data_IF_455587676696
#
_entry.id   IF_455587676696
#
_cell.length_a   1.000
_cell.length_b   1.000
_cell.length_c   1.000
_cell.angle_alpha   90.00
_cell.angle_beta   90.00
_cell.angle_gamma   90.00
#
_symmetry.space_group_name_H-M   'P 1'
#
loop_
_entity.id
_entity.type
_entity.pdbx_description
1 polymer ?
#
# COMPACT_ATOMS: atom_id res chain seq x y z
N UNK A 1 -27.75 64.66 3.07
CA UNK A 1 -28.41 65.30 2.20
C UNK A 1 -27.66 65.89 0.62
N UNK A 2 -27.76 65.71 -0.53
CA UNK A 2 -27.98 65.89 -1.60
C UNK A 2 -26.63 67.41 -1.78
N UNK A 3 -26.14 67.41 -3.05
CA UNK A 3 -25.69 67.12 -4.46
C UNK A 3 -25.07 67.63 -5.31
N UNK A 4 -24.55 67.00 -6.27
CA UNK A 4 -24.26 67.66 -7.93
C UNK A 4 -23.10 68.36 -7.81
N UNK A 5 -21.88 68.73 -9.19
CA UNK A 5 -22.48 68.70 -10.46
C UNK A 5 -21.63 68.20 -11.40
N UNK A 6 -21.91 67.47 -12.48
CA UNK A 6 -20.93 67.62 -13.70
C UNK A 6 -21.73 68.55 -14.93
N UNK A 7 -21.08 68.55 -16.04
CA UNK A 7 -21.97 68.26 -16.77
C UNK A 7 -21.17 67.89 -18.03
N UNK A 8 -21.81 66.97 -19.45
CA UNK A 8 -21.21 66.30 -20.51
C UNK A 8 -22.75 67.13 -21.38
N UNK A 9 -22.13 67.07 -22.68
CA UNK A 9 -22.65 66.18 -23.44
C UNK A 9 -21.79 65.06 -24.63
N UNK A 10 -22.06 63.58 -24.95
CA UNK A 10 -23.24 63.55 -25.73
C UNK A 10 -23.82 63.99 -27.05
N UNK A 11 -24.47 63.01 -28.08
CA UNK A 11 -25.02 61.62 -28.14
C UNK A 11 -24.52 60.89 -28.96
N UNK A 12 -25.16 59.94 -29.89
CA UNK A 12 -26.80 59.20 -29.40
C UNK A 12 -26.55 57.74 -30.14
N UNK A 13 -26.95 56.67 -30.28
CA UNK A 13 -28.71 56.28 -30.52
C UNK A 13 -28.08 55.50 -31.93
N UNK A 14 -29.39 54.54 -32.25
CA UNK A 14 -30.35 53.68 -31.66
C UNK A 14 -30.85 52.38 -32.46
N UNK A 15 -31.30 51.11 -31.52
CA UNK A 15 -31.80 50.47 -32.01
C UNK A 15 -32.36 49.51 -33.33
N UNK A 16 -32.82 48.28 -33.51
CA UNK A 16 -34.35 47.43 -32.88
C UNK A 16 -34.01 46.14 -33.95
N UNK A 17 -34.96 45.05 -33.08
CA UNK A 17 -35.96 43.68 -33.55
C UNK A 17 -37.07 44.17 -34.40
N UNK A 18 -37.39 43.50 -34.78
CA UNK A 18 -38.43 42.38 -34.42
C UNK A 18 -38.48 41.08 -35.65
N UNK A 19 -39.27 40.04 -36.00
CA UNK A 19 -40.22 39.54 -35.99
C UNK A 19 -40.55 38.42 -37.98
N UNK A 20 -40.33 37.61 -38.20
CA UNK A 20 -41.68 36.68 -38.90
C UNK A 20 -41.11 36.45 -40.44
N UNK A 21 -41.39 35.26 -40.54
CA UNK A 21 -41.41 34.26 -41.98
C UNK A 21 -41.03 34.43 -43.13
N UNK A 22 -41.25 34.02 -44.32
CA UNK A 22 -41.95 32.72 -44.42
C UNK A 22 -41.63 31.68 -44.87
N UNK A 23 -42.65 30.58 -45.54
CA UNK A 23 -42.48 29.44 -46.80
C UNK A 23 -42.99 29.94 -47.79
N UNK A 24 -42.74 29.50 -48.99
CA UNK A 24 -43.80 28.75 -49.72
C UNK A 24 -43.19 28.09 -50.96
N UNK A 25 -44.23 26.84 -51.46
CA UNK A 25 -44.09 26.05 -52.73
C UNK A 25 -43.32 25.55 -53.47
N UNK A 26 -43.49 24.12 -53.44
CA UNK A 26 -43.37 23.11 -54.61
C UNK A 26 -44.42 23.29 -55.83
N UNK A 27 -44.48 22.95 -57.30
CA UNK A 27 -44.93 21.79 -57.41
C UNK A 27 -44.48 21.10 -58.41
N UNK A 28 -45.27 19.45 -58.27
CA UNK A 28 -45.57 18.71 -59.44
C UNK A 28 -44.16 17.37 -60.04
N UNK A 29 -44.79 16.17 -60.21
CA UNK A 29 -45.51 16.08 -60.82
C UNK A 29 -45.53 14.49 -60.69
N UNK A 30 -47.49 13.86 -60.30
CA UNK A 30 -47.42 12.37 -60.80
C UNK A 30 -47.34 11.46 -59.97
N UNK A 31 -48.10 10.68 -59.09
CA UNK A 31 -48.94 9.42 -59.10
C UNK A 31 -48.65 8.46 -60.10
N UNK A 32 -49.32 7.13 -59.74
CA UNK A 32 -49.92 6.61 -58.55
C UNK A 32 -49.83 5.03 -58.74
N UNK A 33 -49.87 4.22 -57.44
CA UNK A 33 -50.75 3.70 -56.78
C UNK A 33 -51.16 3.15 -55.79
N UNK A 34 -51.21 2.03 -54.85
CA UNK A 34 -51.64 1.46 -53.63
C UNK A 34 -52.36 0.59 -53.80
N UNK A 35 -52.35 -0.65 -53.16
CA UNK A 35 -52.90 -0.74 -52.02
C UNK A 35 -52.29 -1.45 -50.96
N UNK A 36 -53.15 -1.84 -49.68
CA UNK A 36 -52.43 -2.13 -48.29
C UNK A 36 -52.31 -3.93 -48.37
N UNK A 37 -51.25 -4.19 -47.27
CA UNK A 37 -51.78 -5.30 -46.55
C UNK A 37 -51.06 -4.86 -45.07
N UNK A 38 -52.57 -5.02 -43.86
CA UNK A 38 -51.85 -4.97 -42.74
C UNK A 38 -51.65 -6.96 -42.23
N UNK A 39 -50.96 -7.07 -41.30
CA UNK A 39 -50.83 -8.23 -40.59
C UNK A 39 -50.27 -8.19 -39.35
N UNK A 40 -51.18 -8.53 -37.93
CA UNK A 40 -50.65 -8.39 -36.58
C UNK A 40 -49.90 -9.50 -36.05
N UNK A 41 -48.61 -8.93 -35.75
CA UNK A 41 -48.11 -9.91 -34.65
C UNK A 41 -47.02 -9.03 -33.27
N UNK A 42 -47.05 -10.07 -32.01
CA UNK A 42 -46.54 -9.27 -31.26
C UNK A 42 -45.49 -10.23 -30.85
N UNK A 43 -44.04 -10.02 -30.72
CA UNK A 43 -43.04 -10.86 -29.92
C UNK A 43 -42.90 -9.75 -28.15
N UNK A 44 -44.13 -10.79 -26.89
CA UNK A 44 -42.90 -11.79 -26.58
C UNK A 44 -42.11 -11.45 -25.68
N UNK A 45 -41.71 -11.28 -24.76
CA UNK A 45 -40.84 -11.51 -23.61
C UNK A 45 -39.38 -12.19 -24.25
N UNK A 46 -38.22 -11.86 -24.83
CA UNK A 46 -36.98 -12.39 -24.02
C UNK A 46 -36.18 -11.99 -23.21
N UNK A 47 -37.31 -12.63 -21.74
CA UNK A 47 -36.03 -12.27 -20.72
C UNK A 47 -35.02 -13.48 -20.71
N UNK A 48 -33.90 -12.43 -21.38
CA UNK A 48 -32.68 -13.32 -21.47
C UNK A 48 -32.00 -13.01 -20.47
N UNK A 49 -31.74 -14.37 -19.85
CA UNK A 49 -31.14 -14.76 -18.98
C UNK A 49 -29.66 -14.44 -18.66
N UNK A 50 -29.61 -13.14 -18.20
CA UNK A 50 -28.58 -12.84 -18.00
C UNK A 50 -27.40 -13.83 -16.68
N UNK A 51 -26.68 -14.51 -17.16
CA UNK A 51 -25.80 -15.25 -16.30
C UNK A 51 -24.89 -14.81 -16.36
N UNK A 52 -24.84 -13.83 -14.96
CA UNK A 52 -24.16 -13.17 -14.27
C UNK A 52 -22.57 -13.99 -14.21
N UNK A 53 -21.88 -14.26 -14.87
CA UNK A 53 -20.45 -15.25 -14.35
C UNK A 53 -19.98 -13.99 -13.79
N UNK A 54 -20.06 -13.68 -12.57
CA UNK A 54 -19.27 -13.37 -11.32
C UNK A 54 -18.39 -14.08 -10.75
N UNK A 55 -17.48 -14.41 -12.02
CA UNK A 55 -16.02 -14.27 -11.61
C UNK A 55 -15.92 -13.86 -10.33
N UNK A 56 -15.84 -14.50 -9.13
CA UNK A 56 -15.64 -13.97 -7.69
C UNK A 56 -14.07 -14.36 -8.54
N UNK A 57 -13.42 -13.40 -8.13
CA UNK A 57 -11.99 -12.69 -8.14
C UNK A 57 -12.22 -12.82 -6.24
N UNK A 58 -11.67 -14.30 -6.14
CA UNK A 58 -11.35 -14.26 -4.54
C UNK A 58 -10.19 -13.83 -4.52
N UNK A 59 -9.92 -13.03 -4.01
CA UNK A 59 -8.67 -12.28 -4.02
C UNK A 59 -7.42 -13.36 -2.89
N UNK A 60 -6.60 -13.15 -3.89
CA UNK A 60 -5.81 -14.64 -3.24
C UNK A 60 -5.09 -13.70 -1.85
N UNK A 61 -5.93 -14.34 -0.78
CA UNK A 61 -5.12 -13.96 0.56
C UNK A 61 -4.09 -14.03 0.89
N UNK A 62 -3.32 -13.27 0.42
CA UNK A 62 -2.24 -12.95 1.01
C UNK A 62 -2.02 -12.87 2.14
N UNK A 63 -1.53 -13.71 3.43
CA UNK A 63 -1.87 -13.77 4.94
C UNK A 63 -1.18 -12.25 5.06
N UNK A 64 -1.68 -11.20 5.38
CA UNK A 64 -1.08 -10.40 6.11
C UNK A 64 -0.45 -10.61 7.68
N UNK A 65 -0.96 -11.40 8.15
CA UNK A 65 -0.24 -12.19 9.12
C UNK A 65 0.81 -13.44 9.44
N UNK A 66 0.95 -13.70 7.25
CA UNK A 66 2.12 -14.53 7.44
C UNK A 66 3.76 -13.78 8.29
N UNK A 67 4.39 -14.74 9.13
CA UNK A 67 5.32 -14.38 10.13
C UNK A 67 6.67 -14.55 9.09
N UNK A 68 7.52 -12.96 8.53
CA UNK A 68 8.74 -12.95 7.86
C UNK A 68 9.89 -13.22 8.50
N UNK A 69 9.90 -12.59 9.68
CA UNK A 69 10.86 -12.62 10.65
C UNK A 69 10.72 -11.79 12.42
N UNK A 70 11.73 -12.35 13.12
CA UNK A 70 11.57 -11.61 14.43
C UNK A 70 12.86 -11.49 15.20
N UNK A 71 12.85 -11.14 16.31
CA UNK A 71 14.55 -10.96 17.12
C UNK A 71 13.93 -9.99 18.08
N UNK A 72 14.82 -10.70 19.04
CA UNK A 72 14.53 -9.82 20.41
C UNK A 72 16.09 -9.33 21.07
N UNK A 73 16.41 -8.33 22.48
CA UNK A 73 17.39 -7.98 22.47
C UNK A 73 17.97 -8.76 23.45
N UNK A 74 19.42 -9.16 24.41
CA UNK A 74 19.67 -9.83 25.13
C UNK A 74 19.82 -9.26 26.41
N UNK A 75 19.14 -7.91 26.28
CA UNK A 75 18.89 -7.17 27.84
C UNK A 75 17.43 -8.36 28.77
N UNK A 76 17.24 -8.44 29.57
CA UNK A 76 16.55 -8.90 29.97
C UNK A 76 15.44 -7.82 31.38
N UNK A 77 14.40 -7.99 31.33
CA UNK A 77 13.85 -7.13 32.59
C UNK A 77 13.09 -7.84 33.79
N UNK A 78 12.91 -7.37 34.90
CA UNK A 78 12.73 -7.89 36.17
C UNK A 78 10.95 -8.01 36.20
N UNK A 79 10.37 -9.67 35.98
CA UNK A 79 9.31 -9.47 36.16
C UNK A 79 8.39 -8.56 37.43
N UNK A 80 7.06 -8.23 37.03
CA UNK A 80 6.32 -7.14 38.15
C UNK A 80 7.35 -5.74 38.15
N UNK A 81 7.93 -5.61 37.69
CA UNK A 81 8.90 -4.17 37.02
C UNK A 81 8.02 -2.81 36.82
N UNK A 82 8.30 -1.83 36.66
CA UNK A 82 7.74 -0.96 35.77
C UNK A 82 7.75 -0.84 34.39
N UNK A 83 9.10 -1.18 34.01
CA UNK A 83 8.68 -1.81 32.31
C UNK A 83 8.36 -2.54 31.82
N UNK A 84 7.83 -3.60 32.90
CA UNK A 84 6.72 -4.79 32.26
C UNK A 84 5.59 -3.65 32.49
N UNK A 85 5.14 -2.99 33.19
CA UNK A 85 3.91 -2.29 33.23
C UNK A 85 4.01 -1.38 31.69
N UNK A 86 5.26 -0.56 31.88
CA UNK A 86 5.36 0.54 30.44
C UNK A 86 4.81 -0.48 29.46
N UNK A 87 5.87 -1.45 29.30
CA UNK A 87 5.69 -2.40 27.77
C UNK A 87 4.31 -2.78 27.74
N UNK A 88 3.58 -3.25 28.39
CA UNK A 88 2.45 -3.53 28.37
C UNK A 88 1.20 -2.34 27.96
N UNK A 89 1.61 -1.16 28.35
CA UNK A 89 1.40 0.04 28.21
C UNK A 89 1.49 0.30 26.99
N UNK A 90 2.90 0.36 26.52
CA UNK A 90 3.01 0.42 25.41
C UNK A 90 2.37 -0.34 23.64
N UNK A 91 2.67 -1.26 24.36
CA UNK A 91 2.45 -2.48 23.07
C UNK A 91 0.54 -2.12 22.82
N UNK A 92 -0.37 -1.95 23.94
CA UNK A 92 -2.12 -1.79 23.93
C UNK A 92 -1.60 0.01 23.21
N UNK A 93 -0.78 0.95 23.42
CA UNK A 93 -0.84 2.56 22.65
C UNK A 93 -0.69 1.99 21.20
N UNK A 94 0.17 0.96 21.11
CA UNK A 94 0.45 0.52 19.16
C UNK A 94 -0.51 -0.11 18.90
N UNK A 95 -1.35 -0.87 19.52
CA UNK A 95 -2.86 -1.86 18.89
C UNK A 95 -3.47 -0.73 18.58
N UNK A 96 -3.97 -0.10 19.52
CA UNK A 96 -4.84 0.89 19.42
C UNK A 96 -4.80 2.20 18.60
N UNK A 97 -3.85 2.56 18.02
CA UNK A 97 -3.58 3.49 17.35
C UNK A 97 -3.15 3.12 15.64
N UNK A 98 -2.63 1.71 15.73
CA UNK A 98 -3.57 1.59 14.40
C UNK A 98 -4.62 1.25 13.83
N UNK A 99 -5.78 1.17 14.54
CA UNK A 99 -7.14 1.80 13.79
C UNK A 99 -7.03 3.10 13.04
N UNK A 100 -6.45 3.77 13.22
CA UNK A 100 -6.07 5.50 12.75
C UNK A 100 -5.29 5.54 12.01
N UNK A 101 -4.24 5.27 12.33
CA UNK A 101 -2.81 5.71 11.51
C UNK A 101 -2.06 4.13 10.90
N UNK A 102 -1.61 4.19 9.90
CA UNK A 102 -0.45 3.41 9.22
C UNK A 102 0.52 3.45 9.95
N UNK A 103 0.84 4.27 10.64
CA UNK A 103 2.20 4.41 11.83
C UNK A 103 2.39 5.04 12.61
N UNK A 104 2.69 4.54 13.48
CA UNK A 104 2.75 5.62 14.47
C UNK A 104 3.82 5.25 15.73
N UNK A 105 4.10 6.20 16.23
CA UNK A 105 5.20 6.25 17.42
C UNK A 105 5.27 6.32 18.84
N UNK A 106 5.34 5.82 20.08
CA UNK A 106 5.45 5.72 21.55
C UNK A 106 6.68 6.04 22.56
N UNK A 107 6.62 6.55 23.70
CA UNK A 107 7.88 6.38 24.96
C UNK A 107 7.08 6.83 25.50
N UNK A 108 7.14 5.40 26.53
CA UNK A 108 6.49 5.52 27.83
C UNK A 108 7.99 5.60 29.03
N UNK A 109 7.67 6.96 29.49
CA UNK A 109 8.36 7.71 30.32
C UNK A 109 7.95 6.28 31.94
N UNK A 110 9.38 6.46 32.21
CA UNK A 110 9.81 5.98 33.65
C UNK A 110 9.89 6.53 34.79
N UNK A 111 10.33 5.69 36.08
CA UNK A 111 11.02 6.18 37.05
C UNK A 111 12.42 6.61 36.98
N UNK A 112 12.94 5.83 36.50
CA UNK A 112 14.23 5.74 35.78
C UNK A 112 14.33 5.35 34.38
N UNK A 113 15.98 5.51 33.65
CA UNK A 113 16.54 5.21 32.13
C UNK A 113 15.55 4.03 32.04
N UNK A 114 16.14 3.02 33.21
CA UNK A 114 16.07 1.39 32.78
C UNK A 114 14.46 0.82 32.62
N UNK A 115 13.54 2.11 32.71
CA UNK A 115 11.84 2.10 33.08
C UNK A 115 11.26 2.57 31.65
N UNK A 116 12.39 3.48 30.42
CA UNK A 116 11.77 3.89 29.67
C UNK A 116 11.63 3.03 28.36
N UNK A 117 10.31 3.20 27.66
CA UNK A 117 10.15 1.96 26.66
C UNK A 117 9.70 2.94 25.46
N UNK A 118 10.55 2.56 24.36
CA UNK A 118 10.36 3.20 23.13
C UNK A 118 9.96 2.16 21.45
N UNK A 119 8.72 2.61 21.50
CA UNK A 119 7.75 1.78 20.23
C UNK A 119 7.74 2.34 19.05
N UNK A 120 7.66 1.49 18.09
CA UNK A 120 6.86 1.63 17.03
C UNK A 120 6.21 0.57 15.84
N UNK A 121 5.26 0.92 15.63
CA UNK A 121 4.78 0.12 14.06
C UNK A 121 4.72 0.87 12.97
N UNK A 122 4.63 -0.06 11.95
CA UNK A 122 4.96 0.54 10.70
C UNK A 122 4.18 -0.67 9.88
N UNK A 123 2.59 -0.51 9.51
CA UNK A 123 1.78 -1.38 8.62
C UNK A 123 2.21 -0.68 7.08
N UNK A 124 1.86 -1.83 6.22
CA UNK A 124 2.17 -1.84 4.79
C UNK A 124 1.32 -0.63 4.65
N UNK A 125 1.57 0.31 3.77
CA UNK A 125 1.01 1.71 3.61
C UNK A 125 -0.52 1.39 2.51
N UNK A 126 -0.60 0.15 2.04
CA UNK A 126 -1.62 -0.21 1.05
C UNK A 126 -2.56 -1.04 1.88
N UNK A 127 -2.80 -1.06 2.83
CA UNK A 127 -3.62 -1.27 3.85
C UNK A 127 -4.92 -0.52 4.29
N UNK A 128 -6.20 -1.68 3.92
CA UNK A 128 -7.09 -0.72 5.00
C UNK A 128 -7.11 -0.72 6.52
N UNK A 129 -7.27 0.19 7.42
CA UNK A 129 -7.11 0.79 8.87
C UNK A 129 -7.30 -0.62 9.39
N UNK A 130 -8.40 -1.03 9.25
CA UNK A 130 -9.04 -2.60 10.15
C UNK A 130 -8.16 -3.70 9.80
N UNK A 131 -7.20 -3.90 8.55
CA UNK A 131 -6.22 -5.02 8.35
C UNK A 131 -4.74 -4.41 9.03
N UNK A 132 -4.45 -3.13 9.41
CA UNK A 132 -3.81 -2.72 9.79
C UNK A 132 -3.75 -2.88 11.36
N UNK A 133 -4.47 -2.35 11.83
CA UNK A 133 -5.08 -3.27 13.09
C UNK A 133 -4.82 -4.27 13.38
N UNK A 134 -5.46 -5.07 12.75
CA UNK A 134 -5.19 -6.86 12.42
C UNK A 134 -4.01 -7.88 12.44
N UNK A 135 -3.45 -6.82 11.90
CA UNK A 135 -1.89 -7.28 11.61
C UNK A 135 -0.62 -6.78 12.59
N UNK A 136 -1.22 -5.64 13.81
CA UNK A 136 -0.34 -5.34 14.56
C UNK A 136 -0.18 -5.98 15.90
N UNK A 137 -2.07 -5.88 15.96
CA UNK A 137 -2.44 -6.86 17.03
C UNK A 137 -1.69 -8.39 17.50
N UNK A 138 -1.51 -9.20 16.06
CA UNK A 138 -0.93 -10.45 15.80
C UNK A 138 0.27 -10.14 15.78
N UNK A 139 1.03 -9.34 15.04
CA UNK A 139 2.54 -8.95 15.72
C UNK A 139 2.92 -8.80 16.98
N UNK A 140 1.72 -7.98 17.76
CA UNK A 140 1.85 -8.11 19.38
C UNK A 140 1.72 -9.58 20.54
N UNK A 141 0.78 -10.46 19.36
CA UNK A 141 0.50 -11.81 20.09
C UNK A 141 2.00 -12.12 19.66
N UNK A 142 2.68 -12.41 18.36
CA UNK A 142 4.05 -13.21 18.49
C UNK A 142 5.02 -12.72 19.61
N UNK A 143 5.16 -11.17 19.34
CA UNK A 143 5.80 -10.55 20.52
C UNK A 143 6.23 -11.34 21.78
N UNK A 144 4.85 -11.65 22.47
CA UNK A 144 5.02 -12.62 24.20
C UNK A 144 5.55 -13.75 24.17
N UNK A 145 5.25 -14.71 23.20
CA UNK A 145 5.99 -15.82 23.49
C UNK A 145 7.49 -15.92 22.78
N UNK A 146 7.54 -14.85 21.74
CA UNK A 146 9.06 -14.77 20.72
C UNK A 146 10.17 -13.86 22.14
N UNK A 147 9.50 -13.34 22.33
CA UNK A 147 10.61 -12.16 23.43
C UNK A 147 10.40 -11.77 24.85
N UNK A 148 9.72 -13.48 25.33
CA UNK A 148 9.70 -13.39 26.95
C UNK A 148 10.74 -12.48 27.80
N UNK A 149 10.09 -11.51 28.20
CA UNK A 149 11.13 -10.80 29.37
C UNK A 149 12.06 -10.16 29.05
N UNK A 150 12.07 -10.00 27.33
CA UNK A 150 13.71 -8.80 26.80
C UNK A 150 13.15 -7.53 26.77
N UNK A 151 14.44 -6.51 27.46
CA UNK A 151 13.79 -5.70 26.88
C UNK A 151 13.92 -4.64 26.35
N UNK A 152 13.77 -5.66 24.57
CA UNK A 152 13.56 -5.29 23.06
C UNK A 152 13.00 -6.44 22.01
N UNK A 153 11.77 -5.75 21.32
CA UNK A 153 12.01 -6.97 20.36
C UNK A 153 11.32 -6.41 19.46
N UNK A 154 11.25 -7.65 18.00
CA UNK A 154 10.58 -6.93 16.96
C UNK A 154 9.96 -7.68 16.01
N UNK A 155 9.01 -7.90 15.02
CA UNK A 155 8.58 -8.91 14.50
C UNK A 155 8.16 -8.21 13.22
N UNK A 156 8.29 -8.74 12.06
CA UNK A 156 7.85 -8.36 10.63
C UNK A 156 6.85 -9.19 10.38
N UNK A 157 5.71 -8.96 10.26
CA UNK A 157 4.48 -9.95 9.22
C UNK A 157 4.55 -9.12 7.68
N UNK A 158 3.90 -10.25 6.78
CA UNK A 158 3.34 -9.53 5.45
C UNK A 158 2.76 -8.04 5.25
N UNK A 159 2.13 -8.25 6.45
CA UNK A 159 1.46 -6.37 5.84
C UNK A 159 1.76 -5.69 7.20
N UNK A 160 2.90 -5.74 8.11
CA UNK A 160 3.25 -5.16 9.60
C UNK A 160 4.69 -5.57 9.81
N UNK A 161 5.08 -4.07 10.29
CA UNK A 161 6.36 -4.20 11.33
C UNK A 161 6.05 -3.97 12.69
N UNK A 162 6.38 -4.55 13.94
CA UNK A 162 6.14 -3.98 15.25
C UNK A 162 8.01 -3.82 15.92
N UNK A 163 7.96 -2.48 16.45
CA UNK A 163 9.80 -2.70 17.41
C UNK A 163 9.09 -2.75 18.64
N UNK A 164 9.74 -3.16 19.69
CA UNK A 164 10.02 -1.88 21.05
C UNK A 164 11.37 -2.09 21.58
N UNK A 165 12.15 -1.17 22.17
CA UNK A 165 13.31 -1.33 22.50
C UNK A 165 13.27 -0.27 23.99
N UNK A 166 14.33 -0.68 25.29
CA UNK A 166 14.31 0.35 26.07
C UNK A 166 16.09 1.28 25.96
N UNK A 167 16.50 1.36 24.65
CA UNK A 167 17.61 2.08 24.10
C UNK A 167 16.87 2.81 22.59
N UNK A 168 16.62 4.38 23.25
CA UNK A 168 16.40 4.86 21.67
C UNK A 168 16.44 4.81 20.37
N UNK A 169 15.95 3.47 19.70
CA UNK A 169 16.17 3.71 17.89
C UNK A 169 15.21 5.12 17.16
N UNK A 170 14.72 5.61 17.58
CA UNK A 170 13.99 6.45 16.94
C UNK A 170 14.63 7.62 16.26
N UNK A 171 14.53 7.52 14.83
CA UNK A 171 15.04 8.76 14.28
C UNK A 171 16.54 8.51 13.72
N UNK A 172 16.92 6.99 14.48
CA UNK A 172 18.12 7.02 13.71
C UNK A 172 18.20 5.79 12.48
N UNK A 173 19.17 5.96 11.66
CA UNK A 173 18.95 5.62 10.54
C UNK A 173 19.76 3.84 10.89
N UNK A 174 19.60 3.12 10.77
CA UNK A 174 20.12 1.94 10.31
C UNK A 174 19.70 0.77 9.27
N UNK A 175 20.96 0.56 8.26
CA UNK A 175 21.08 -0.38 7.41
C UNK A 175 21.67 -1.65 7.33
N UNK A 176 21.75 -2.47 8.65
CA UNK A 176 21.51 -3.49 9.05
C UNK A 176 20.97 -4.62 7.98
N UNK A 177 21.41 -5.34 7.22
CA UNK A 177 20.46 -6.63 6.76
C UNK A 177 20.00 -7.83 7.97
N UNK A 178 18.74 -7.57 8.07
CA UNK A 178 17.91 -8.41 9.14
C UNK A 178 16.94 -9.45 8.29
N UNK A 179 16.97 -9.45 7.22
CA UNK A 179 16.20 -10.69 6.77
C UNK A 179 16.51 -10.49 5.20
N UNK A 180 17.15 -11.79 4.56
CA UNK A 180 17.19 -12.01 2.91
C UNK A 180 16.41 -13.23 2.20
N UNK A 181 15.97 -13.27 2.01
CA UNK A 181 15.11 -14.31 0.91
C UNK A 181 14.94 -14.22 -0.12
N UNK A 182 15.60 -14.84 -1.15
CA UNK A 182 15.78 -15.43 -2.54
C UNK A 182 15.29 -16.73 -3.02
N UNK A 183 14.03 -16.40 -4.30
CA UNK A 183 13.19 -17.57 -4.36
C UNK A 183 14.23 -18.19 -5.32
N UNK A 184 13.82 -19.34 -5.84
CA UNK A 184 14.50 -20.43 -7.17
C UNK A 184 14.59 -19.65 -8.30
N UNK A 185 15.82 -20.12 -8.62
CA UNK A 185 16.12 -18.99 -10.06
C UNK A 185 15.49 -19.88 -11.33
N UNK A 186 14.95 -19.00 -12.13
CA UNK A 186 14.05 -19.14 -13.05
C UNK A 186 15.24 -19.67 -14.65
N UNK A 187 16.21 -19.65 -14.22
CA UNK A 187 17.40 -19.86 -15.22
C UNK A 187 18.04 -18.61 -15.57
N UNK A 188 18.12 -18.19 -17.00
CA UNK A 188 18.74 -16.92 -17.18
C UNK A 188 17.96 -16.24 -19.01
N UNK A 189 17.31 -14.94 -17.77
CA UNK A 189 16.29 -14.65 -19.01
C UNK A 189 16.75 -13.07 -18.97
N UNK A 190 17.58 -12.70 -19.85
CA UNK A 190 18.04 -10.90 -20.29
C UNK A 190 16.74 -10.17 -19.75
N UNK A 191 15.97 -10.43 -20.72
CA UNK A 191 14.48 -9.59 -20.63
C UNK A 191 13.96 -9.32 -19.17
N UNK A 192 13.62 -10.43 -18.65
CA UNK A 192 13.51 -10.51 -17.17
C UNK A 192 14.17 -10.21 -16.48
N UNK A 193 15.21 -10.31 -16.29
CA UNK A 193 16.48 -9.65 -15.46
C UNK A 193 16.29 -8.34 -15.57
N UNK A 194 16.16 -7.52 -16.89
CA UNK A 194 16.06 -6.01 -17.56
C UNK A 194 14.59 -5.83 -16.99
N UNK A 195 13.93 -6.27 -17.15
CA UNK A 195 12.34 -5.26 -16.67
C UNK A 195 12.58 -5.15 -15.00
N UNK A 196 13.11 -6.48 -14.56
CA UNK A 196 13.36 -6.09 -12.96
C UNK A 196 13.85 -5.47 -12.01
N UNK A 197 15.29 -4.89 -13.32
CA UNK A 197 16.10 -3.43 -12.72
C UNK A 197 15.59 -2.81 -13.35
N UNK A 198 14.71 -2.61 -14.28
CA UNK A 198 13.73 -1.31 -14.31
C UNK A 198 12.96 -0.81 -13.22
N UNK A 199 12.38 -2.04 -13.27
CA UNK A 199 11.48 -1.95 -12.00
C UNK A 199 12.03 -1.37 -10.49
N UNK A 200 13.38 -1.92 -10.11
CA UNK A 200 14.18 -1.63 -8.73
C UNK A 200 14.89 -0.33 -9.27
N UNK A 201 14.89 -0.13 -9.86
CA UNK A 201 15.60 1.17 -10.21
C UNK A 201 14.28 2.45 -10.57
N UNK A 202 12.93 1.93 -10.66
CA UNK A 202 12.17 2.64 -10.86
C UNK A 202 11.69 3.17 -9.20
N UNK A 203 11.79 2.07 -8.19
CA UNK A 203 11.23 2.16 -6.75
C UNK A 203 12.64 2.60 -5.79
N UNK A 204 13.52 3.23 -6.87
CA UNK A 204 14.99 3.85 -5.88
C UNK A 204 14.68 5.30 -6.07
N UNK A 205 13.77 5.68 -7.36
CA UNK A 205 13.14 7.04 -7.48
C UNK A 205 13.15 7.91 -7.03
N UNK A 206 12.63 9.66 -7.26
CA UNK A 206 12.23 10.27 -6.33
C UNK A 206 10.53 9.54 -5.95
N UNK A 207 10.27 9.51 -4.79
CA UNK A 207 9.31 9.16 -4.19
C UNK A 207 9.03 9.32 -2.35
N UNK A 208 7.56 9.13 -1.77
CA UNK A 208 7.25 8.78 -0.59
C UNK A 208 7.93 7.55 0.02
N UNK A 209 7.44 7.06 1.70
CA UNK A 209 8.03 6.13 2.35
C UNK A 209 7.52 4.86 2.35
N UNK A 210 6.47 4.77 1.07
CA UNK A 210 6.13 3.66 0.16
C UNK A 210 6.49 3.56 -0.77
N UNK A 211 6.60 2.60 -1.82
CA UNK A 211 6.85 2.77 -3.44
C UNK A 211 6.39 1.64 -3.72
N UNK A 212 5.65 1.68 -4.16
CA UNK A 212 5.16 0.47 -5.65
C UNK A 212 5.64 0.49 -7.18
N UNK A 213 5.84 -0.53 -8.09
CA UNK A 213 6.07 -0.10 -9.62
C UNK A 213 5.97 -1.59 -10.03
N UNK A 214 5.65 -1.65 -11.24
CA UNK A 214 5.65 -2.86 -12.03
C UNK A 214 6.28 -2.95 -13.62
N UNK A 215 6.24 -4.08 -14.19
CA UNK A 215 6.52 -3.70 -15.76
C UNK A 215 5.97 -5.82 -16.49
N UNK A 216 5.28 -5.17 -16.96
CA UNK A 216 4.68 -7.24 -17.63
C UNK A 216 4.72 -7.84 -15.99
N UNK A 217 5.53 -8.91 -16.42
CA UNK A 217 4.95 -10.17 -15.27
C UNK A 217 5.87 -9.88 -13.58
N UNK A 218 6.33 -8.61 -13.88
CA UNK A 218 7.50 -8.14 -12.86
C UNK A 218 6.78 -7.10 -11.79
N UNK A 219 7.00 -7.50 -10.81
CA UNK A 219 6.10 -6.48 -9.21
C UNK A 219 7.36 -6.25 -8.47
N UNK A 220 7.22 -5.04 -7.89
CA UNK A 220 7.94 -4.54 -6.56
C UNK A 220 7.65 -3.58 -5.93
N UNK A 221 8.06 -4.15 -4.32
CA UNK A 221 7.45 -2.90 -3.70
C UNK A 221 8.75 -2.38 -2.59
N UNK A 222 8.97 -1.23 -2.14
CA UNK A 222 9.71 -0.89 -1.47
C UNK A 222 9.34 0.08 -0.32
N UNK A 223 9.55 -0.03 0.84
CA UNK A 223 9.29 0.98 2.07
C UNK A 223 9.96 0.86 3.39
N UNK A 224 10.06 2.19 3.76
CA UNK A 224 10.75 2.95 4.81
C UNK A 224 9.97 2.87 6.36
N UNK A 225 10.35 2.71 7.58
CA UNK A 225 9.96 2.49 8.56
C UNK A 225 9.59 4.37 8.77
N UNK A 226 8.42 4.89 9.02
CA UNK A 226 8.10 6.56 9.41
C UNK A 226 8.93 6.99 10.36
N UNK A 227 9.91 6.38 11.16
CA UNK A 227 10.21 7.43 11.99
C UNK A 227 12.06 7.85 10.97
N UNK A 228 12.01 7.65 9.87
CA UNK A 228 12.93 7.93 9.17
C UNK A 228 12.65 9.78 8.91
N UNK A 229 13.64 10.42 8.37
CA UNK A 229 13.63 11.60 7.58
C UNK A 229 13.85 10.78 5.68
N UNK A 230 13.17 11.83 5.12
CA UNK A 230 13.06 11.38 3.36
C UNK A 230 14.95 11.29 2.89
N UNK A 231 15.56 11.76 3.76
CA UNK A 231 17.08 10.99 3.15
C UNK A 231 17.85 10.03 3.78
N UNK A 232 17.53 9.73 4.78
CA UNK A 232 17.90 8.46 5.27
C UNK A 232 16.80 7.39 4.76
N UNK A 233 15.72 7.64 4.53
CA UNK A 233 14.53 6.96 3.55
C UNK A 233 15.24 6.21 2.31
N UNK A 234 15.65 7.42 1.70
CA UNK A 234 16.30 7.55 -0.24
C UNK A 234 17.68 6.52 0.62
N UNK A 235 18.61 6.78 1.06
CA UNK A 235 19.27 6.23 1.10
C UNK A 235 19.48 4.10 1.86
N UNK A 236 18.62 4.29 2.71
CA UNK A 236 17.99 2.74 3.40
C UNK A 236 17.47 2.13 1.56
N UNK A 237 16.49 2.56 0.90
CA UNK A 237 16.33 2.48 0.34
C UNK A 237 17.12 1.65 -1.20
N UNK A 238 18.23 3.00 -1.07
CA UNK A 238 19.18 2.33 -2.03
C UNK A 238 20.14 1.33 -1.94
N UNK A 239 20.63 1.30 -0.32
CA UNK A 239 21.50 0.18 0.25
C UNK A 239 20.34 -1.35 -0.31
N UNK A 240 19.15 -1.23 0.27
CA UNK A 240 18.27 -2.43 0.27
C UNK A 240 18.19 -2.84 -1.65
N UNK A 241 17.91 -2.19 -2.59
CA UNK A 241 17.89 -2.24 -3.94
C UNK A 241 19.26 -2.68 -4.32
N UNK A 242 20.28 -1.95 -4.03
CA UNK A 242 21.70 -2.42 -4.65
C UNK A 242 21.97 -3.92 -4.17
N UNK A 243 21.68 -3.98 -2.92
CA UNK A 243 21.98 -5.38 -2.06
C UNK A 243 20.75 -6.44 -2.64
N UNK A 244 19.39 -6.02 -3.13
CA UNK A 244 18.61 -7.11 -3.61
C UNK A 244 18.77 -7.74 -5.02
N UNK A 245 19.21 -6.83 -6.28
CA UNK A 245 19.94 -6.70 -7.51
C UNK A 245 20.91 -7.81 -7.04
N UNK A 246 21.66 -7.21 -6.51
CA UNK A 246 23.22 -8.22 -6.60
C UNK A 246 23.47 -9.62 -5.88
N UNK A 247 22.45 -10.19 -4.65
CA UNK A 247 22.37 -10.80 -4.08
C UNK A 247 21.10 -11.70 -4.72
N UNK A 248 20.22 -11.27 -5.11
CA UNK A 248 18.66 -12.25 -5.78
C UNK A 248 18.86 -12.35 -7.17
N UNK A 249 19.55 -11.17 -7.81
CA UNK A 249 19.28 -10.79 -9.42
C UNK A 249 18.99 -12.14 -10.45
N UNK A 250 18.82 -13.58 -10.00
CA UNK A 250 18.72 -14.30 -10.64
C UNK A 250 17.46 -15.17 -10.44
N UNK A 251 16.42 -14.93 -9.21
CA UNK A 251 15.43 -15.81 -8.65
C UNK A 251 14.19 -15.02 -9.22
N UNK A 252 13.49 -15.78 -8.85
CA UNK A 252 11.87 -15.58 -9.53
C UNK A 252 10.90 -14.71 -8.25
N UNK A 253 12.01 -14.33 -7.12
CA UNK A 253 11.39 -13.43 -6.23
C UNK A 253 12.71 -13.25 -5.72
N UNK A 254 12.90 -12.24 -5.23
CA UNK A 254 13.68 -11.68 -3.68
C UNK A 254 12.94 -10.83 -2.59
N UNK A 255 13.19 -10.64 -1.41
CA UNK A 255 13.45 -10.06 -0.13
C UNK A 255 14.32 -9.90 0.44
N UNK A 256 14.73 -8.45 0.87
CA UNK A 256 15.75 -7.73 0.79
C UNK A 256 14.96 -6.73 2.19
N UNK A 257 15.25 -6.98 3.51
CA UNK A 257 14.67 -5.93 4.51
C UNK A 257 15.72 -6.01 5.47
N UNK A 258 15.80 -4.62 5.55
CA UNK A 258 17.15 -3.65 6.65
C UNK A 258 16.39 -3.45 7.63
N UNK A 259 16.92 -3.12 8.91
CA UNK A 259 16.41 -2.54 9.72
C UNK A 259 15.72 -1.23 10.13
N UNK A 260 15.79 -0.61 9.25
CA UNK A 260 15.07 0.41 8.56
C UNK A 260 14.23 0.98 7.61
N UNK A 261 14.16 -0.25 6.39
CA UNK A 261 13.29 -0.21 5.19
C UNK A 261 13.52 -1.82 4.97
N UNK A 262 12.75 -1.70 3.56
CA UNK A 262 12.74 -3.29 2.54
C UNK A 262 12.79 -2.82 1.10
N UNK A 263 13.22 -3.80 0.23
CA UNK A 263 12.79 -4.03 -1.23
C UNK A 263 12.73 -4.83 -1.33
N UNK A 264 11.29 -5.23 -2.12
CA UNK A 264 11.12 -6.94 -2.36
C UNK A 264 10.77 -6.49 -4.35
N UNK A 265 10.84 -8.33 -4.29
CA UNK A 265 9.99 -8.20 -6.10
C UNK A 265 9.51 -9.44 -6.04
N UNK A 266 9.16 -9.75 -6.90
CA UNK A 266 8.18 -11.21 -7.94
C UNK A 266 8.40 -11.02 -9.02
N UNK A 267 8.16 -12.11 -10.34
CA UNK A 267 8.23 -12.34 -11.52
C UNK A 267 6.53 -13.45 -11.16
N UNK A 268 6.45 -13.43 -12.61
CA UNK A 268 5.27 -14.16 -12.88
C UNK A 268 5.87 -15.77 -12.25
N UNK A 269 6.75 -16.04 -12.00
CA UNK A 269 7.54 -17.89 -11.50
C UNK A 269 7.16 -17.82 -10.16
N UNK A 270 7.21 -16.87 -9.85
CA UNK A 270 7.06 -16.75 -8.08
C UNK A 270 5.25 -17.41 -7.83
N UNK A 271 4.35 -16.86 -8.06
CA UNK A 271 2.96 -17.79 -8.14
C UNK A 271 3.54 -19.04 -8.27
N UNK A 272 3.73 -19.66 -8.93
CA UNK A 272 3.90 -21.15 -8.95
C UNK A 272 4.75 -22.06 -7.86
N UNK A 273 5.26 -21.59 -6.82
CA UNK A 273 5.74 -21.83 -5.81
C UNK A 273 4.87 -20.84 -4.13
N UNK A 274 4.13 -20.30 -4.37
CA UNK A 274 2.65 -19.89 -3.87
C UNK A 274 1.89 -21.15 -2.82
N UNK A 275 2.22 -22.58 -3.04
CA UNK A 275 1.30 -23.58 -2.61
C UNK A 275 1.41 -23.54 -1.23
N UNK A 276 -0.05 -24.47 -0.76
CA UNK A 276 -0.03 -24.09 0.70
C UNK A 276 0.99 -25.23 1.46
N UNK A 277 2.53 -24.80 1.75
CA UNK A 277 3.19 -25.30 2.64
C UNK A 277 2.98 -25.54 3.88
N UNK A 278 2.15 -26.59 4.22
CA UNK A 278 1.70 -26.91 5.80
C UNK A 278 2.64 -27.31 6.71
N UNK A 279 3.92 -27.05 6.13
CA UNK A 279 5.13 -27.37 7.01
C UNK A 279 5.68 -26.76 8.61
N UNK A 280 5.55 -27.90 9.24
CA UNK A 280 5.52 -27.68 11.06
C UNK A 280 7.02 -28.09 10.79
N UNK A 281 7.72 -26.73 10.94
CA UNK A 281 9.29 -26.12 11.04
C UNK A 281 9.70 -25.84 12.73
N UNK A 282 9.95 -26.89 13.53
CA UNK A 282 9.96 -27.14 14.97
C UNK A 282 11.59 -26.69 15.13
N UNK A 283 11.60 -24.88 15.64
CA UNK A 283 12.94 -24.34 15.74
C UNK A 283 13.11 -25.27 17.14
N UNK A 284 14.53 -25.38 17.33
CA UNK A 284 15.34 -25.63 18.43
C UNK A 284 16.32 -24.53 19.51
#
# INVERSE_FOLDING_TARGET
MHTISNPLPLPYRLHSAPLDCPIPYSPAHRNMENPAFCHHRLPILTFSLLLFCTCFFIPAQSSLDTFLYGGCSQVKYTPGSQYESNLNSLLSSLVNSATYSAYNKFTIMGSSRQDVVYGLYQCRADLAMPDCATCVARAVTHLGPLCSQTCGGAVQLEGCFVKYDNASFIGVEDKTVVMKKCGPSNGYNEDEMSRRDAVLSGLNGAGGPYRVGGSEDVQGVAQCIGDLSMGQCQDCLTEAIRRLKAECGGAAFGDMFLAKCYARYSTSGAHFYAGPNHGKENIR
#
